data_IF_086946832954
#
_entry.id   IF_086946832954
#
_cell.length_a   1.000
_cell.length_b   1.000
_cell.length_c   1.000
_cell.angle_alpha   90.00
_cell.angle_beta   90.00
_cell.angle_gamma   90.00
#
_symmetry.space_group_name_H-M   'P 1'
#
loop_
_entity.id
_entity.type
_entity.pdbx_description
1 polymer ?
#
# COMPACT_ATOMS: atom_id res chain seq x y z
N UNK A 1 -53.20 -10.58 36.27
CA UNK A 1 -52.62 -11.74 35.60
C UNK A 1 -52.66 -11.26 34.26
N UNK A 2 -51.89 -10.20 33.90
CA UNK A 2 -50.35 -10.48 33.46
C UNK A 2 -50.11 -10.90 32.43
N UNK A 3 -50.51 -9.81 31.28
CA UNK A 3 -49.26 -9.98 30.14
C UNK A 3 -47.55 -10.45 30.19
N UNK A 4 -47.34 -11.85 29.64
CA UNK A 4 -45.88 -11.24 29.40
C UNK A 4 -45.53 -11.50 28.30
N UNK A 5 -45.15 -10.31 28.60
CA UNK A 5 -43.92 -9.53 27.23
C UNK A 5 -42.72 -10.38 27.24
N UNK A 6 -42.44 -11.08 26.21
CA UNK A 6 -40.73 -11.58 25.53
C UNK A 6 -39.75 -10.47 25.99
N UNK A 7 -38.88 -10.44 26.27
CA UNK A 7 -37.97 -9.73 26.02
C UNK A 7 -37.72 -9.90 24.45
N UNK A 8 -37.80 -8.41 23.47
CA UNK A 8 -37.51 -8.36 22.47
C UNK A 8 -36.13 -8.37 22.81
N UNK A 9 -35.13 -8.97 21.59
CA UNK A 9 -34.14 -9.11 21.75
C UNK A 9 -33.10 -8.00 21.18
N UNK A 10 -32.73 -7.04 22.93
CA UNK A 10 -32.06 -6.08 22.69
C UNK A 10 -30.74 -6.44 21.47
N UNK A 11 -30.59 -5.54 19.98
CA UNK A 11 -29.30 -5.95 19.32
C UNK A 11 -28.15 -4.79 20.35
N UNK A 12 -27.59 -5.06 20.92
CA UNK A 12 -26.74 -3.68 21.44
C UNK A 12 -25.43 -4.16 22.15
N UNK A 13 -24.61 -5.29 21.30
CA UNK A 13 -22.87 -4.62 21.11
C UNK A 13 -22.92 -3.67 20.91
N UNK A 14 -22.46 -2.60 21.50
CA UNK A 14 -21.92 -1.59 20.85
C UNK A 14 -20.51 -2.41 20.16
N UNK A 15 -20.19 -2.11 19.18
CA UNK A 15 -18.78 -2.87 18.76
C UNK A 15 -17.90 -1.76 18.14
N UNK A 16 -16.80 -1.67 19.02
CA UNK A 16 -15.77 -1.21 18.06
C UNK A 16 -15.21 -2.08 16.77
N UNK A 17 -14.74 -1.83 15.30
CA UNK A 17 -14.31 -2.26 14.55
C UNK A 17 -13.57 -1.43 13.60
N UNK A 18 -12.13 -1.81 14.09
CA UNK A 18 -10.92 -1.44 13.51
C UNK A 18 -10.33 -2.05 12.42
N UNK A 19 -10.19 -1.55 11.11
CA UNK A 19 -9.38 -2.08 10.45
C UNK A 19 -7.93 -1.53 9.93
N UNK A 20 -7.11 -2.54 9.72
CA UNK A 20 -5.42 -2.02 10.32
C UNK A 20 -4.72 -1.90 8.86
N UNK A 21 -4.31 -0.37 8.65
CA UNK A 21 -3.68 -0.09 7.06
C UNK A 21 -2.22 -0.46 7.66
N UNK A 22 -1.71 -0.91 6.99
CA UNK A 22 0.04 -1.70 6.99
C UNK A 22 0.42 -1.62 5.62
N UNK A 23 1.43 -1.05 5.79
CA UNK A 23 2.34 -1.98 4.36
C UNK A 23 3.12 -3.35 5.16
N UNK A 24 2.86 -4.77 4.50
CA UNK A 24 2.69 -5.94 5.18
C UNK A 24 4.31 -5.96 5.22
N UNK A 25 5.21 -5.98 4.38
CA UNK A 25 6.98 -5.84 4.41
C UNK A 25 7.54 -5.24 5.47
N UNK A 26 6.82 -4.39 6.03
CA UNK A 26 7.46 -3.15 6.83
C UNK A 26 7.00 -3.20 8.44
N UNK A 27 6.08 -3.74 8.16
CA UNK A 27 4.78 -3.87 9.55
C UNK A 27 4.97 -4.98 9.85
N UNK A 28 5.53 -5.87 10.17
CA UNK A 28 5.89 -7.63 9.84
C UNK A 28 5.92 -7.61 11.90
N UNK A 29 6.50 -7.08 12.44
CA UNK A 29 6.62 -6.93 14.02
C UNK A 29 5.97 -6.51 14.57
N UNK A 30 5.66 -5.08 14.32
CA UNK A 30 4.82 -4.64 14.74
C UNK A 30 2.98 -4.72 14.56
N UNK A 31 2.50 -5.68 13.61
CA UNK A 31 1.41 -6.17 13.40
C UNK A 31 1.43 -7.60 14.23
N UNK A 32 3.08 -8.56 14.28
CA UNK A 32 2.97 -9.19 15.23
C UNK A 32 2.76 -8.90 16.52
N UNK A 33 3.16 -7.63 17.24
CA UNK A 33 3.14 -7.49 18.84
C UNK A 33 1.46 -7.07 18.84
N UNK A 34 0.93 -6.37 17.65
CA UNK A 34 -0.28 -6.57 18.05
C UNK A 34 -1.57 -7.48 18.25
N UNK A 35 -0.97 -8.19 17.29
CA UNK A 35 -2.06 -9.45 16.87
C UNK A 35 -1.57 -10.54 18.56
N UNK A 36 -0.46 -10.52 19.05
CA UNK A 36 -0.72 -11.65 20.01
C UNK A 36 -0.42 -10.96 21.18
N UNK A 37 0.23 -9.45 21.28
CA UNK A 37 -0.14 -9.18 22.41
C UNK A 37 -1.15 -7.64 22.68
N UNK A 38 -1.41 -7.09 22.07
CA UNK A 38 -2.29 -5.71 21.93
C UNK A 38 -3.51 -6.19 21.84
N UNK A 39 -3.90 -6.33 20.86
CA UNK A 39 -5.93 -6.78 20.83
C UNK A 39 -5.90 -7.37 21.47
N UNK A 40 -5.69 -8.65 21.95
CA UNK A 40 -5.82 -9.69 23.58
C UNK A 40 -6.08 -8.30 24.66
N UNK A 41 -5.19 -7.75 25.03
CA UNK A 41 -5.33 -6.92 25.99
C UNK A 41 -6.13 -5.96 25.84
N UNK A 42 -6.58 -5.22 24.63
CA UNK A 42 -7.32 -3.84 24.34
C UNK A 42 -8.71 -4.70 24.16
N UNK A 43 -8.87 -6.04 23.59
CA UNK A 43 -10.06 -6.51 23.66
C UNK A 43 -10.75 -7.44 24.99
N UNK A 44 -9.81 -7.16 25.92
CA UNK A 44 -10.69 -7.84 27.24
C UNK A 44 -11.29 -6.21 28.01
N UNK A 45 -9.88 -5.18 27.98
CA UNK A 45 -9.90 -4.00 28.55
C UNK A 45 -11.40 -3.04 28.09
N UNK A 46 -11.53 -3.17 26.34
CA UNK A 46 -13.23 -2.47 25.89
C UNK A 46 -14.09 -3.79 26.73
N UNK A 47 -14.27 -4.72 26.83
CA UNK A 47 -15.20 -5.69 26.88
C UNK A 47 -15.81 -5.49 28.70
N UNK A 48 -14.39 -5.24 29.61
CA UNK A 48 -14.46 -5.45 30.99
C UNK A 48 -14.88 -4.11 31.58
N UNK A 49 -14.05 -3.04 31.11
CA UNK A 49 -14.44 -2.09 31.71
C UNK A 49 -15.43 -0.83 30.92
N UNK A 50 -15.39 -0.96 29.65
CA UNK A 50 -16.24 0.04 28.83
C UNK A 50 -17.73 -1.21 28.14
N UNK A 51 -17.86 -1.94 28.86
CA UNK A 51 -18.80 -3.13 27.97
C UNK A 51 -18.78 -3.11 26.35
N UNK A 52 -18.11 -3.03 25.80
CA UNK A 52 -17.45 -2.86 24.50
C UNK A 52 -17.03 -4.28 23.93
N UNK A 53 -17.31 -4.23 22.87
CA UNK A 53 -17.06 -5.57 22.07
C UNK A 53 -15.22 -4.91 20.68
N UNK A 54 -14.86 -5.78 20.95
CA UNK A 54 -13.45 -4.91 19.68
C UNK A 54 -13.08 -5.86 18.41
N UNK A 55 -13.68 -5.52 17.54
CA UNK A 55 -12.97 -6.41 16.56
C UNK A 55 -12.49 -5.58 15.69
N UNK A 56 -11.13 -6.20 15.12
CA UNK A 56 -9.85 -5.72 13.97
C UNK A 56 -9.70 -6.82 12.65
N UNK A 57 -9.95 -6.13 11.67
CA UNK A 57 -9.35 -6.28 10.53
C UNK A 57 -8.19 -6.36 10.24
N UNK A 58 -7.43 -7.45 9.69
CA UNK A 58 -5.95 -7.30 9.84
C UNK A 58 -6.10 -8.28 8.01
N UNK A 59 -5.56 -7.04 6.83
CA UNK A 59 -6.11 -7.81 5.83
C UNK A 59 -5.03 -8.98 5.13
N UNK A 60 -3.48 -8.65 5.99
CA UNK A 60 -2.16 -9.40 6.04
C UNK A 60 -2.32 -10.54 7.08
N UNK A 61 -3.04 -10.71 7.79
CA UNK A 61 -3.25 -11.99 8.92
C UNK A 61 -2.29 -13.15 8.33
N UNK A 62 -2.68 -13.60 7.25
CA UNK A 62 -2.31 -14.43 6.73
C UNK A 62 -1.16 -14.51 6.11
N UNK A 63 -0.05 -15.37 6.47
CA UNK A 63 1.38 -15.31 5.99
C UNK A 63 1.18 -15.84 4.28
N UNK A 64 0.25 -16.31 3.66
CA UNK A 64 0.41 -16.65 2.33
C UNK A 64 -0.30 -15.27 1.96
N UNK A 65 0.39 -14.78 0.60
CA UNK A 65 -0.02 -13.42 -0.02
C UNK A 65 -0.81 -13.92 -0.87
N UNK A 66 -1.29 -15.21 -0.97
CA UNK A 66 -2.32 -15.49 -2.11
C UNK A 66 -3.80 -15.35 -1.36
N UNK A 67 -3.88 -15.24 -0.65
CA UNK A 67 -5.01 -15.41 0.53
C UNK A 67 -5.22 -13.52 1.05
N UNK A 68 -4.51 -12.81 0.13
CA UNK A 68 -4.54 -11.35 0.86
C UNK A 68 -5.58 -10.73 0.02
N UNK A 69 -7.08 -10.01 0.54
CA UNK A 69 -7.65 -9.39 -0.13
C UNK A 69 -7.47 -8.67 -0.95
N UNK A 70 -8.29 -8.72 -2.28
CA UNK A 70 -7.70 -7.63 -3.71
C UNK A 70 -7.99 -6.53 -3.14
N UNK A 71 -7.95 -5.00 -3.98
CA UNK A 71 -8.21 -3.57 -3.85
C UNK A 71 -9.87 -3.64 -3.19
N UNK A 72 -10.37 -4.25 -4.27
CA UNK A 72 -12.13 -4.27 -4.03
C UNK A 72 -12.45 -4.55 -2.68
N UNK A 73 -11.77 -5.45 -2.18
CA UNK A 73 -12.42 -6.18 -0.93
C UNK A 73 -11.87 -5.55 0.17
N UNK A 74 -11.06 -5.40 0.25
CA UNK A 74 -10.14 -4.17 1.28
C UNK A 74 -10.64 -3.01 1.31
N UNK A 75 -11.38 -2.33 -0.22
CA UNK A 75 -11.88 -0.86 0.09
C UNK A 75 -13.89 -1.51 0.68
N UNK A 76 -14.53 -2.37 0.57
CA UNK A 76 -15.48 -2.80 1.46
C UNK A 76 -14.89 -2.91 2.52
N UNK A 77 -14.14 -3.41 3.47
CA UNK A 77 -13.63 -3.96 4.71
C UNK A 77 -13.65 -2.09 5.23
N UNK A 78 -13.08 -1.52 4.63
CA UNK A 78 -12.99 0.11 4.91
C UNK A 78 -14.44 0.84 5.41
N UNK A 79 -15.10 0.40 4.50
CA UNK A 79 -16.53 1.73 4.43
C UNK A 79 -17.08 0.49 5.67
N UNK A 80 -17.33 -0.72 5.42
CA UNK A 80 -17.80 -1.69 6.33
C UNK A 80 -17.26 -0.43 7.66
N UNK A 81 -16.41 -0.51 8.01
CA UNK A 81 -15.26 -0.06 9.41
C UNK A 81 -15.95 1.37 9.64
N UNK A 82 -15.82 2.01 8.61
CA UNK A 82 -16.46 3.37 8.81
C UNK A 82 -18.11 3.82 9.31
N UNK A 83 -18.65 3.16 8.31
CA UNK A 83 -20.05 3.36 8.26
C UNK A 83 -20.56 2.19 9.97
N UNK A 84 -19.65 1.08 10.12
CA UNK A 84 -20.46 0.22 11.58
C UNK A 84 -19.87 0.23 12.96
N UNK A 85 -18.78 0.74 12.87
CA UNK A 85 -17.73 0.96 14.01
C UNK A 85 -18.40 2.24 15.18
N UNK A 86 -18.42 1.94 16.45
CA UNK A 86 -18.94 2.64 17.64
C UNK A 86 -17.57 3.17 18.07
N UNK A 87 -16.74 4.29 17.31
CA UNK A 87 -15.40 4.80 17.45
C UNK A 87 -14.58 4.85 16.72
N UNK A 88 -13.57 4.64 16.91
CA UNK A 88 -11.92 4.51 16.44
C UNK A 88 -12.38 3.16 14.87
N UNK A 89 -12.32 3.84 13.45
CA UNK A 89 -12.44 2.93 12.94
C UNK A 89 -11.23 2.68 12.27
N UNK A 90 -10.20 2.62 12.23
CA UNK A 90 -8.44 2.87 11.42
C UNK A 90 -8.01 3.38 12.29
N UNK A 91 -7.00 2.12 11.77
CA UNK A 91 -5.47 2.44 12.84
C UNK A 91 -4.48 2.22 11.62
N UNK A 92 -3.36 2.89 11.40
CA UNK A 92 -2.54 3.40 10.45
C UNK A 92 -1.58 2.83 11.01
N UNK A 93 -0.33 2.19 10.40
CA UNK A 93 0.98 1.74 10.74
C UNK A 93 2.05 2.42 9.48
N UNK A 94 2.78 3.45 10.02
CA UNK A 94 3.56 4.54 9.06
C UNK A 94 4.78 4.26 9.65
N UNK A 95 5.44 3.26 8.66
CA UNK A 95 6.93 2.37 8.96
C UNK A 95 7.88 3.53 8.01
N UNK A 96 9.15 2.97 7.72
CA UNK A 96 10.30 3.19 6.73
C UNK A 96 9.69 3.18 4.92
N UNK A 97 9.43 1.83 5.05
CA UNK A 97 9.33 1.65 3.43
C UNK A 97 7.46 2.05 3.83
N UNK A 98 7.31 3.06 1.88
CA UNK A 98 5.83 2.90 1.95
C UNK A 98 5.71 1.55 0.88
N UNK A 99 6.22 0.41 1.11
CA UNK A 99 5.76 -0.84 0.23
C UNK A 99 6.84 -0.94 -0.96
N UNK A 100 6.66 -2.49 -1.14
CA UNK A 100 7.67 -2.58 -2.79
C UNK A 100 7.51 -1.24 -3.92
N UNK A 101 8.49 -0.41 -4.14
CA UNK A 101 8.43 0.51 -5.33
C UNK A 101 7.89 -0.64 -6.69
N UNK A 102 6.99 0.01 -7.67
CA UNK A 102 6.65 -0.52 -8.76
C UNK A 102 6.82 0.77 -9.71
N UNK A 103 6.75 0.52 -11.19
CA UNK A 103 6.74 1.24 -11.89
C UNK A 103 5.72 2.19 -11.72
N UNK A 104 5.87 3.86 -11.81
CA UNK A 104 4.80 4.93 -11.93
C UNK A 104 3.80 3.99 -13.11
N UNK A 105 2.34 4.62 -12.76
CA UNK A 105 1.60 4.48 -13.60
C UNK A 105 1.44 5.73 -14.50
N UNK A 106 1.70 6.51 -14.61
CA UNK A 106 2.17 7.44 -15.98
C UNK A 106 3.63 8.60 -15.36
N UNK A 107 3.91 8.61 -16.32
CA UNK A 107 5.63 9.27 -16.59
C UNK A 107 4.97 10.64 -17.29
N UNK A 108 5.44 11.32 -17.35
CA UNK A 108 5.68 12.56 -18.14
C UNK A 108 6.42 12.72 -19.96
N UNK A 109 6.02 12.98 -20.88
CA UNK A 109 6.56 12.72 -22.20
C UNK A 109 8.17 13.22 -21.57
N UNK A 110 8.22 14.08 -21.27
CA UNK A 110 9.59 14.98 -21.48
C UNK A 110 10.57 13.98 -20.38
N UNK A 111 10.04 13.75 -19.31
CA UNK A 111 10.82 12.54 -18.34
C UNK A 111 11.11 11.24 -18.21
N UNK A 112 10.02 11.09 -18.88
CA UNK A 112 10.24 9.37 -19.43
C UNK A 112 10.72 9.64 -20.80
N UNK A 113 11.17 10.80 -22.15
CA UNK A 113 12.49 10.57 -22.84
C UNK A 113 13.73 10.52 -22.05
N UNK A 114 14.15 11.64 -21.27
CA UNK A 114 15.17 11.75 -20.63
C UNK A 114 15.84 10.78 -19.81
N UNK A 115 14.75 9.47 -19.28
CA UNK A 115 14.78 8.45 -18.84
C UNK A 115 15.71 7.65 -19.79
N UNK A 116 14.94 7.62 -21.01
CA UNK A 116 15.60 6.48 -21.82
C UNK A 116 16.88 7.17 -22.43
N UNK A 117 16.92 7.95 -22.33
CA UNK A 117 17.92 9.11 -23.31
C UNK A 117 19.36 8.83 -22.53
N UNK A 118 19.10 8.91 -21.10
CA UNK A 118 20.21 8.61 -19.68
C UNK A 118 20.76 6.96 -19.93
N UNK A 119 19.47 6.52 -20.32
CA UNK A 119 20.08 4.58 -20.22
C UNK A 119 20.67 4.42 -21.21
N UNK A 120 20.27 4.73 -22.82
CA UNK A 120 20.79 4.84 -23.75
C UNK A 120 22.27 5.37 -23.99
N UNK A 121 22.78 6.81 -23.16
CA UNK A 121 23.96 6.82 -23.12
C UNK A 121 24.98 5.90 -22.34
N UNK A 122 23.95 5.58 -21.13
CA UNK A 122 24.96 4.71 -20.06
C UNK A 122 24.91 3.02 -20.69
N UNK A 123 24.82 2.55 -21.73
CA UNK A 123 24.46 1.62 -23.10
C UNK A 123 23.11 0.51 -22.20
N UNK A 124 22.38 0.98 -21.36
CA UNK A 124 21.66 0.26 -20.49
C UNK A 124 20.44 -0.36 -21.74
N UNK A 125 20.10 -1.06 -21.68
CA UNK A 125 19.19 -1.57 -23.05
C UNK A 125 18.03 -0.85 -22.08
N UNK A 126 17.00 0.42 -23.15
CA UNK A 126 15.90 0.40 -22.89
C UNK A 126 14.71 -0.28 -23.08
N UNK A 127 14.81 -1.45 -23.85
CA UNK A 127 13.51 -2.51 -24.30
C UNK A 127 12.48 -2.65 -23.42
N UNK A 128 12.60 -3.13 -22.18
CA UNK A 128 11.92 -3.25 -21.08
C UNK A 128 11.14 -2.15 -21.04
N UNK A 129 11.45 -1.25 -20.82
CA UNK A 129 10.88 -0.15 -20.09
C UNK A 129 10.05 0.44 -21.31
N UNK A 130 10.37 0.69 -22.32
CA UNK A 130 9.42 0.45 -23.49
C UNK A 130 8.45 -0.51 -23.90
N UNK A 131 8.62 -1.35 -23.38
CA UNK A 131 7.63 -2.06 -23.80
C UNK A 131 6.50 -2.07 -23.06
N UNK A 132 6.90 -1.73 -21.69
CA UNK A 132 5.78 -1.28 -20.38
C UNK A 132 5.48 -0.27 -20.15
N UNK A 133 5.34 0.46 -21.26
CA UNK A 133 4.73 2.11 -21.42
C UNK A 133 4.01 2.37 -22.70
N UNK A 134 2.80 2.78 -23.10
CA UNK A 134 2.15 3.88 -23.72
C UNK A 134 2.14 4.82 -23.63
N UNK A 135 2.45 5.66 -25.13
CA UNK A 135 2.31 7.13 -25.21
C UNK A 135 0.69 7.47 -24.72
N UNK A 136 0.42 8.58 -24.20
CA UNK A 136 -0.82 8.23 -24.20
C UNK A 136 -1.25 10.30 -24.17
N UNK A 137 -1.62 10.67 -25.70
CA UNK A 137 -2.05 12.32 -25.69
C UNK A 137 -2.93 13.01 -25.35
N UNK A 138 -3.84 12.02 -24.81
CA UNK A 138 -5.28 12.56 -24.17
C UNK A 138 -4.91 13.02 -22.71
N UNK A 139 -3.79 12.60 -22.24
CA UNK A 139 -3.15 13.53 -20.70
C UNK A 139 -2.74 15.37 -20.76
N UNK A 140 -2.62 15.85 -20.67
CA UNK A 140 -2.60 17.57 -20.12
C UNK A 140 -1.52 17.29 -18.96
N UNK A 141 0.18 17.64 -19.18
CA UNK A 141 0.40 17.30 -19.90
C UNK A 141 0.00 15.75 -20.54
N UNK A 142 1.12 15.93 -21.98
CA UNK A 142 1.40 14.58 -22.68
C UNK A 142 1.86 13.15 -21.63
N UNK A 143 1.22 12.09 -21.13
CA UNK A 143 2.06 11.20 -20.05
C UNK A 143 2.29 9.64 -21.41
N UNK A 144 3.37 8.89 -20.80
CA UNK A 144 3.35 7.42 -21.04
C UNK A 144 2.55 7.02 -19.80
N UNK A 145 1.92 6.20 -20.40
CA UNK A 145 1.29 5.14 -19.51
C UNK A 145 1.67 3.71 -18.92
N UNK A 146 1.33 3.51 -18.61
CA UNK A 146 1.88 1.60 -17.75
C UNK A 146 0.63 1.13 -18.06
N UNK A 147 1.08 -0.15 -19.24
CA UNK A 147 0.22 -1.02 -19.89
C UNK A 147 -0.47 -2.01 -18.86
N UNK A 148 -1.35 -2.32 -18.43
CA UNK A 148 -1.74 -3.13 -17.93
C UNK A 148 -1.72 -4.60 -18.02
N UNK A 149 -0.49 -5.54 -17.72
CA UNK A 149 -0.50 -6.56 -18.15
C UNK A 149 -1.45 -7.41 -17.87
N UNK A 150 -2.13 -8.26 -19.10
CA UNK A 150 -2.99 -9.03 -19.15
C UNK A 150 -2.62 -9.81 -18.63
N UNK A 151 -4.11 -9.68 -17.48
CA UNK A 151 -4.30 -11.22 -16.89
C UNK A 151 -4.90 -11.93 -17.81
N UNK A 152 -4.68 -13.37 -17.39
CA UNK A 152 -5.47 -14.51 -18.47
C UNK A 152 -7.35 -13.95 -18.75
N UNK A 153 -7.25 -13.30 -19.55
CA UNK A 153 -8.95 -13.03 -20.27
C UNK A 153 -9.37 -14.59 -20.42
N UNK A 154 -9.89 -15.10 -19.40
CA UNK A 154 -10.99 -16.21 -19.43
C UNK A 154 -11.41 -16.53 -20.85
N UNK A 155 -11.10 -16.67 -21.88
CA UNK A 155 -12.18 -16.59 -23.24
C UNK A 155 -12.57 -18.16 -23.10
N UNK A 156 -13.54 -18.60 -24.04
CA UNK A 156 -14.31 -19.98 -23.26
C UNK A 156 -13.07 -21.30 -23.44
N UNK A 157 -13.15 -22.10 -22.87
CA UNK A 157 -12.50 -23.43 -22.74
C UNK A 157 -12.84 -23.96 -23.94
N UNK A 158 -12.03 -24.00 -24.65
CA UNK A 158 -11.43 -25.32 -25.79
C UNK A 158 -10.28 -26.28 -25.54
N UNK A 159 -10.34 -27.79 -25.04
CA UNK A 159 -9.36 -28.48 -24.91
C UNK A 159 -8.88 -29.10 -26.29
N UNK A 160 -7.56 -28.94 -26.02
CA UNK A 160 -6.49 -29.68 -26.39
C UNK A 160 -5.37 -29.88 -25.90
N UNK A 161 -4.61 -31.00 -26.07
CA UNK A 161 -2.94 -30.86 -25.11
C UNK A 161 -1.84 -30.76 -26.26
N UNK A 162 -0.67 -30.18 -25.74
CA UNK A 162 0.38 -30.45 -26.25
C UNK A 162 1.80 -29.87 -25.50
N UNK A 163 2.62 -30.65 -25.49
CA UNK A 163 4.12 -30.53 -24.07
C UNK A 163 4.96 -29.59 -24.56
N UNK A 164 5.99 -28.91 -23.62
CA UNK A 164 7.11 -28.29 -23.87
C UNK A 164 6.81 -26.83 -24.08
N UNK A 165 7.67 -26.15 -22.75
CA UNK A 165 8.86 -25.46 -23.54
C UNK A 165 8.82 -24.17 -22.22
N UNK A 166 9.08 -23.66 -21.19
CA UNK A 166 10.04 -22.23 -20.66
C UNK A 166 9.00 -21.96 -19.61
N UNK A 167 8.44 -22.29 -18.70
CA UNK A 167 8.24 -21.31 -17.37
C UNK A 167 9.40 -20.38 -16.78
N UNK A 168 9.63 -20.02 -17.98
CA UNK A 168 10.15 -18.14 -17.23
C UNK A 168 9.38 -17.64 -16.97
N UNK A 169 9.06 -17.56 -15.18
CA UNK A 169 8.61 -16.67 -14.14
C UNK A 169 8.16 -15.39 -14.92
N UNK A 170 6.71 -15.27 -14.13
CA UNK A 170 6.23 -14.28 -14.84
C UNK A 170 5.97 -12.72 -13.85
N UNK A 171 7.08 -13.21 -12.44
CA UNK A 171 7.66 -12.45 -11.42
C UNK A 171 8.80 -11.66 -11.99
N UNK A 172 9.78 -12.18 -12.62
CA UNK A 172 10.87 -11.73 -13.06
C UNK A 172 10.62 -10.89 -14.11
N UNK A 173 9.91 -10.51 -15.53
CA UNK A 173 9.65 -9.34 -16.38
C UNK A 173 9.28 -8.26 -15.71
N UNK A 174 8.87 -8.21 -14.52
CA UNK A 174 8.07 -6.83 -13.38
C UNK A 174 9.40 -5.97 -13.14
N UNK A 175 10.29 -7.08 -12.56
CA UNK A 175 11.92 -6.95 -11.76
C UNK A 175 12.51 -5.96 -12.71
N UNK A 176 12.94 -6.66 -14.32
CA UNK A 176 13.67 -6.26 -14.83
C UNK A 176 13.52 -4.77 -15.45
N UNK A 177 11.94 -4.45 -15.48
CA UNK A 177 11.49 -3.24 -15.73
C UNK A 177 11.83 -2.08 -15.00
N UNK A 178 10.95 -2.86 -13.83
CA UNK A 178 11.46 -1.76 -12.36
C UNK A 178 12.98 -1.71 -12.19
N UNK A 179 13.56 -2.80 -12.42
CA UNK A 179 15.41 -1.90 -12.05
C UNK A 179 15.52 -1.13 -13.46
N UNK A 180 15.35 -1.24 -14.38
CA UNK A 180 16.12 -0.85 -15.56
C UNK A 180 15.69 0.90 -14.95
N UNK A 181 13.97 0.92 -14.89
CA UNK A 181 13.74 2.37 -14.67
C UNK A 181 14.23 2.69 -13.07
N UNK A 182 14.61 2.03 -11.77
CA UNK A 182 15.62 2.76 -10.72
C UNK A 182 16.45 3.30 -11.24
N UNK A 183 17.62 2.34 -12.14
CA UNK A 183 18.70 2.28 -12.74
C UNK A 183 18.70 3.97 -13.39
N UNK A 184 18.01 4.43 -14.11
CA UNK A 184 17.53 5.37 -15.04
C UNK A 184 17.67 6.37 -14.20
N UNK A 185 16.29 6.71 -13.34
CA UNK A 185 16.42 7.61 -12.12
C UNK A 185 17.57 7.85 -11.29
N UNK A 186 18.43 6.99 -10.87
CA UNK A 186 19.65 6.85 -10.45
C UNK A 186 20.73 8.07 -10.94
N UNK A 187 21.16 7.69 -12.37
CA UNK A 187 21.72 8.17 -13.42
C UNK A 187 21.55 9.50 -13.50
N UNK A 188 19.88 10.01 -13.71
CA UNK A 188 19.24 10.89 -13.73
C UNK A 188 19.39 12.31 -12.48
N UNK A 189 19.77 11.50 -11.68
CA UNK A 189 20.06 12.24 -10.27
C UNK A 189 21.69 12.21 -10.01
N UNK A 190 22.68 11.63 -10.42
CA UNK A 190 23.97 11.82 -10.53
C UNK A 190 24.31 12.88 -11.39
N UNK A 191 23.64 12.83 -12.63
CA UNK A 191 23.82 13.62 -14.04
C UNK A 191 23.13 15.26 -13.24
N UNK A 192 22.09 15.17 -12.29
CA UNK A 192 22.10 16.64 -12.15
C UNK A 192 20.81 16.91 -13.22
N UNK A 193 20.07 15.70 -13.61
CA UNK A 193 19.14 16.20 -14.98
C UNK A 193 17.67 15.96 -14.16
N UNK A 194 17.94 15.29 -12.93
CA UNK A 194 16.45 15.11 -11.37
C UNK A 194 17.07 15.22 -10.68
N UNK A 195 15.89 16.28 -9.77
CA UNK A 195 16.66 16.26 -8.41
C UNK A 195 16.61 14.40 -7.62
N UNK A 196 16.88 14.16 -6.25
CA UNK A 196 16.80 13.13 -5.38
C UNK A 196 15.65 13.23 -5.02
N UNK A 197 14.17 14.36 -4.81
CA UNK A 197 13.07 14.18 -4.39
C UNK A 197 12.04 13.48 -5.42
N UNK A 198 12.43 14.22 -6.41
CA UNK A 198 11.89 13.81 -8.30
C UNK A 198 11.63 12.67 -7.60
N UNK A 199 13.38 11.87 -8.17
CA UNK A 199 13.28 10.57 -7.93
C UNK A 199 12.10 9.46 -7.05
N UNK A 200 12.73 9.87 -5.63
CA UNK A 200 11.72 9.76 -4.65
C UNK A 200 10.45 9.48 -4.79
N UNK A 201 9.70 10.41 -5.35
CA UNK A 201 8.43 10.39 -5.76
C UNK A 201 7.76 9.53 -6.91
N UNK A 202 8.96 9.42 -7.73
CA UNK A 202 8.49 8.43 -8.54
C UNK A 202 8.41 6.75 -8.34
N UNK A 203 9.52 6.74 -7.19
CA UNK A 203 9.53 4.99 -6.73
C UNK A 203 8.07 5.02 -5.80
N UNK A 204 7.67 6.49 -4.92
CA UNK A 204 6.52 6.23 -4.37
C UNK A 204 5.16 6.20 -4.98
N UNK A 205 5.14 6.44 -6.41
CA UNK A 205 3.68 6.49 -7.56
C UNK A 205 3.81 5.56 -7.81
N UNK A 206 4.70 4.37 -7.68
CA UNK A 206 4.43 3.16 -8.34
C UNK A 206 3.53 1.92 -7.89
N UNK A 207 2.24 2.20 -8.54
CA UNK A 207 1.28 1.43 -8.16
C UNK A 207 0.73 2.24 -6.78
N UNK A 208 -0.43 1.88 -5.96
CA UNK A 208 -0.73 1.98 -5.10
C UNK A 208 -0.30 1.08 -3.71
N UNK A 209 0.88 1.55 -3.39
CA UNK A 209 0.99 1.12 -2.09
C UNK A 209 -0.04 0.80 -1.00
N UNK A 210 -0.23 -0.28 -0.73
CA UNK A 210 -1.90 -0.27 0.01
C UNK A 210 -1.83 0.53 1.14
N UNK A 211 -0.81 0.98 2.22
CA UNK A 211 -1.52 1.56 3.08
C UNK A 211 -1.34 3.13 1.90
N UNK A 212 -0.51 3.73 1.20
CA UNK A 212 -1.36 5.35 0.87
C UNK A 212 -3.07 5.17 -0.04
N UNK A 213 -3.01 4.11 -0.77
CA UNK A 213 -4.70 3.72 -1.00
C UNK A 213 -5.18 3.65 -0.14
N UNK A 214 -5.27 2.71 1.08
CA UNK A 214 -6.12 2.76 2.33
C UNK A 214 -6.38 3.69 2.92
N UNK A 215 -5.46 4.31 3.33
CA UNK A 215 -5.52 5.66 3.63
C UNK A 215 -6.36 7.17 3.14
N UNK A 216 -5.85 7.03 1.59
CA UNK A 216 -6.97 7.75 0.94
C UNK A 216 -8.43 7.23 1.06
N UNK A 217 -8.75 6.08 0.83
CA UNK A 217 -9.98 5.50 0.66
C UNK A 217 -10.57 5.59 2.23
N UNK A 218 -9.74 5.50 3.02
CA UNK A 218 -10.66 5.37 4.33
C UNK A 218 -10.77 7.38 4.56
N UNK A 219 -10.32 8.01 4.28
CA UNK A 219 -10.06 9.32 4.36
C UNK A 219 -11.50 10.13 3.48
N UNK A 220 -11.74 9.64 2.18
CA UNK A 220 -12.65 9.52 1.22
C UNK A 220 -14.33 9.22 1.78
N UNK A 221 -14.89 10.58 2.33
CA UNK A 221 -16.05 10.26 2.24
C UNK A 221 -17.18 10.92 3.22
N UNK A 222 -16.27 11.91 3.98
CA UNK A 222 -16.82 12.85 5.32
C UNK A 222 -16.55 14.07 5.29
N UNK A 223 -16.99 14.92 6.36
CA UNK A 223 -16.53 16.37 6.44
C UNK A 223 -15.74 16.30 7.46
N UNK A 224 -14.35 16.89 6.68
CA UNK A 224 -12.67 15.80 7.17
C UNK A 224 -12.63 16.17 8.53
N UNK A 225 -13.30 16.79 9.76
CA UNK A 225 -13.19 16.81 11.10
C UNK A 225 -13.55 15.70 11.48
N UNK A 226 -14.61 15.51 11.49
CA UNK A 226 -15.26 13.96 11.81
C UNK A 226 -14.61 12.46 11.66
N UNK A 227 -13.84 12.61 10.39
CA UNK A 227 -13.63 11.40 10.35
C UNK A 227 -12.04 11.07 10.67
N UNK A 228 -11.08 12.15 10.74
CA UNK A 228 -10.15 12.24 11.13
C UNK A 228 -9.78 11.98 12.79
N UNK A 229 -11.02 12.35 13.80
CA UNK A 229 -10.65 11.92 14.92
C UNK A 229 -11.08 9.77 15.37
N UNK A 230 -11.30 9.98 14.33
CA UNK A 230 -11.56 8.42 14.21
C UNK A 230 -10.64 7.33 13.52
N UNK A 231 -9.58 8.15 13.67
CA UNK A 231 -8.38 7.19 13.03
C UNK A 231 -7.21 7.51 13.59
N UNK A 232 -6.85 6.40 14.02
CA UNK A 232 -5.76 6.46 15.06
C UNK A 232 -3.94 6.34 13.92
N UNK A 233 -3.03 6.99 14.23
CA UNK A 233 -1.84 6.60 13.15
C UNK A 233 -0.62 6.93 14.19
N UNK A 234 -0.25 5.38 13.64
CA UNK A 234 1.28 4.90 14.40
C UNK A 234 2.31 5.32 13.23
N UNK A 235 2.87 6.09 13.89
CA UNK A 235 4.06 6.56 12.68
C UNK A 235 5.41 6.36 14.11
N UNK A 236 6.19 5.25 13.08
CA UNK A 236 7.77 4.55 13.86
C UNK A 236 8.91 5.25 12.72
N UNK A 237 9.02 6.66 13.44
CA UNK A 237 10.68 6.90 13.22
C UNK A 237 11.72 6.62 13.69
N UNK A 238 12.44 6.34 12.95
CA UNK A 238 13.82 6.32 13.21
C UNK A 238 14.76 7.73 13.18
N UNK A 239 15.11 7.89 14.07
CA UNK A 239 16.22 9.15 14.35
C UNK A 239 17.54 8.49 13.61
N UNK A 240 17.74 9.27 12.07
CA UNK A 240 18.86 8.72 11.89
C UNK A 240 19.99 10.01 12.79
N UNK A 241 21.36 8.76 13.28
CA UNK A 241 21.74 9.27 13.81
C UNK A 241 23.12 10.16 13.28
N UNK A 242 22.36 11.53 12.91
CA UNK A 242 23.23 12.39 12.16
C UNK A 242 23.42 13.26 13.38
N UNK A 243 24.43 12.99 14.44
CA UNK A 243 24.89 13.27 15.41
C UNK A 243 26.54 13.34 16.08
N UNK A 244 27.20 12.90 15.02
CA UNK A 244 28.66 13.39 15.44
C UNK A 244 28.78 14.55 16.18
N UNK A 245 28.56 14.94 17.40
CA UNK A 245 29.68 15.96 18.22
C UNK A 245 30.71 15.81 18.00
N UNK A 246 31.94 16.40 17.33
CA UNK A 246 33.25 16.59 18.48
C UNK A 246 33.25 17.09 19.09
N UNK A 247 33.84 16.32 20.25
CA UNK A 247 34.26 16.95 21.27
C UNK A 247 35.40 17.59 21.17
N UNK A 248 35.25 18.89 21.40
CA UNK A 248 36.15 20.04 21.74
C UNK A 248 37.14 19.69 23.12
N UNK A 249 37.79 19.07 22.82
CA UNK A 249 38.82 19.09 24.61
C UNK A 249 39.19 20.75 24.91
N UNK A 250 39.16 21.06 25.90
CA UNK A 250 39.50 22.44 26.69
C UNK A 250 40.91 21.84 27.15
N UNK A 251 41.89 23.34 26.59
CA UNK A 251 43.04 23.09 26.81
C UNK A 251 42.86 23.88 28.45
#
# INVERSE_FOLDING_TARGET
>A
MEESSLPGSEPCSSCVKVYLVSNPEDSVVERRALRETVFPRLREHCRTALGLDLTVTDPYESSDPNRWPDRRTRRQLIEQCQNTSNGPFLLALVGHQYGTASLPSHVEVAEYQMLLQVCQQAGIKTSPLEKAYRRDENCIPPSYRLQARAGPTHGPMESNGGAGGGQTTRTDKGEEELKVFQTALGLCVQGGLMTQETAHDYLRSGKPISLTVDLRLALQGGSGDGIARRCLVYVHRVLNALGQRNGKTPS
#
